data_IF_418568807831
#
_entry.id   IF_418568807831
#
_cell.length_a   1.000
_cell.length_b   1.000
_cell.length_c   1.000
_cell.angle_alpha   90.00
_cell.angle_beta   90.00
_cell.angle_gamma   90.00
#
_symmetry.space_group_name_H-M   'P 1'
#
loop_
_entity.id
_entity.type
_entity.pdbx_description
1 polymer ?
#
# COMPACT_ATOMS: atom_id res chain seq x y z
N UNK A 1 15.97 -39.86 -7.46
CA UNK A 1 15.26 -37.89 -6.87
C UNK A 1 13.23 -38.36 -7.06
N UNK A 2 13.34 -38.29 -5.96
CA UNK A 2 11.96 -38.37 -6.34
C UNK A 2 11.00 -36.95 -6.54
N UNK A 3 10.37 -36.89 -7.31
CA UNK A 3 9.46 -36.00 -7.99
C UNK A 3 8.41 -35.12 -6.96
N UNK A 4 8.70 -34.05 -6.00
CA UNK A 4 7.60 -33.53 -5.20
C UNK A 4 6.48 -33.21 -5.42
N UNK A 5 5.39 -33.82 -5.50
CA UNK A 5 4.05 -33.36 -6.05
C UNK A 5 3.64 -32.10 -5.11
N UNK A 6 2.72 -30.92 -6.21
CA UNK A 6 2.46 -29.91 -5.79
C UNK A 6 1.20 -29.79 -6.34
N UNK A 7 0.49 -29.48 -5.71
CA UNK A 7 -1.51 -29.15 -5.81
C UNK A 7 -1.53 -27.52 -6.12
N UNK A 8 -1.87 -27.35 -6.40
CA UNK A 8 -2.08 -25.30 -7.26
C UNK A 8 -3.77 -24.87 -7.09
N UNK A 9 -3.90 -24.44 -5.72
CA UNK A 9 -5.33 -23.93 -5.97
C UNK A 9 -4.86 -22.54 -5.75
N UNK A 10 -5.96 -21.41 -6.80
CA UNK A 10 -6.25 -20.38 -6.81
C UNK A 10 -7.79 -19.57 -6.91
N UNK A 11 -8.22 -19.78 -5.34
CA UNK A 11 -9.57 -19.49 -5.59
C UNK A 11 -10.25 -18.20 -5.78
N UNK A 12 -9.49 -17.56 -5.69
CA UNK A 12 -10.21 -16.19 -5.98
C UNK A 12 -9.23 -15.50 -7.41
N UNK A 13 -9.07 -16.57 -8.32
CA UNK A 13 -8.03 -16.16 -9.34
C UNK A 13 -8.94 -15.10 -10.66
N UNK A 14 -9.86 -15.50 -11.05
CA UNK A 14 -11.39 -14.78 -11.67
C UNK A 14 -11.86 -14.07 -11.07
N UNK A 15 -11.88 -13.56 -9.91
CA UNK A 15 -12.52 -12.58 -9.27
C UNK A 15 -12.28 -10.90 -9.73
N UNK A 16 -12.76 -10.42 -9.35
CA UNK A 16 -12.99 -9.02 -10.09
C UNK A 16 -12.73 -7.92 -8.49
N UNK A 17 -12.18 -7.10 -8.29
CA UNK A 17 -11.91 -6.26 -7.62
C UNK A 17 -12.90 -6.17 -6.62
N UNK A 18 -14.09 -5.87 -7.30
CA UNK A 18 -15.41 -5.89 -6.91
C UNK A 18 -16.01 -6.79 -6.05
N UNK A 19 -15.21 -7.91 -6.54
CA UNK A 19 -15.67 -9.46 -5.50
C UNK A 19 -14.74 -9.29 -4.17
N UNK A 20 -13.67 -9.25 -4.40
CA UNK A 20 -12.63 -9.17 -3.03
C UNK A 20 -13.17 -8.13 -2.30
N UNK A 21 -13.49 -7.16 -2.56
CA UNK A 21 -13.88 -5.90 -1.73
C UNK A 21 -15.34 -6.81 -1.04
N UNK A 22 -16.49 -7.52 -1.73
CA UNK A 22 -17.93 -7.55 -1.29
C UNK A 22 -17.87 -8.91 -0.26
N UNK A 23 -16.86 -9.79 -0.55
CA UNK A 23 -16.41 -10.65 0.28
C UNK A 23 -15.76 -9.98 1.66
N UNK A 24 -14.99 -9.19 1.81
CA UNK A 24 -14.82 -8.52 2.62
C UNK A 24 -15.72 -7.86 3.69
N UNK A 25 -16.31 -7.16 2.79
CA UNK A 25 -17.39 -6.78 3.75
C UNK A 25 -18.44 -7.71 4.14
N UNK A 26 -18.87 -9.00 3.09
CA UNK A 26 -19.62 -9.80 4.02
C UNK A 26 -19.29 -10.37 4.83
N UNK A 27 -18.13 -10.76 5.21
CA UNK A 27 -17.86 -11.20 6.65
C UNK A 27 -16.78 -10.00 7.62
N UNK A 28 -17.54 -9.01 7.54
CA UNK A 28 -16.82 -7.27 7.53
C UNK A 28 -15.16 -7.71 8.48
N UNK A 29 -14.71 -8.26 7.60
CA UNK A 29 -12.83 -7.94 7.50
C UNK A 29 -12.58 -6.94 7.38
N UNK A 30 -11.72 -6.66 7.97
CA UNK A 30 -11.02 -4.93 8.08
C UNK A 30 -10.03 -5.15 7.22
N UNK A 31 -9.94 -4.41 6.32
CA UNK A 31 -8.39 -4.64 5.24
C UNK A 31 -7.58 -3.33 5.74
N UNK A 32 -6.21 -3.78 5.54
CA UNK A 32 -4.98 -3.15 6.26
C UNK A 32 -4.97 -1.80 6.21
N UNK A 33 -5.14 -1.06 7.53
CA UNK A 33 -5.11 0.30 7.71
C UNK A 33 -4.62 1.29 6.41
N UNK A 34 -3.09 0.99 5.79
CA UNK A 34 -2.74 1.62 4.30
C UNK A 34 -3.60 1.32 3.69
N UNK A 35 -4.57 0.44 3.02
CA UNK A 35 -5.58 0.65 2.17
C UNK A 35 -7.11 1.43 2.45
N UNK A 36 -7.13 1.76 4.02
CA UNK A 36 -7.89 2.80 4.49
C UNK A 36 -7.47 4.20 4.44
N UNK A 37 -5.76 4.75 4.58
CA UNK A 37 -5.45 6.12 4.36
C UNK A 37 -5.17 6.08 2.50
N UNK A 38 -5.51 5.23 1.76
CA UNK A 38 -5.90 5.70 0.09
C UNK A 38 -4.81 4.93 -0.48
N UNK A 39 -4.23 3.78 0.24
CA UNK A 39 -3.08 2.93 -0.75
C UNK A 39 -4.20 1.71 -1.63
N UNK A 40 -3.51 2.10 -3.18
CA UNK A 40 -4.23 0.85 -3.89
C UNK A 40 -3.54 -0.28 -3.85
N UNK A 41 -1.90 -0.12 -3.38
CA UNK A 41 -1.46 -1.67 -3.67
C UNK A 41 -0.78 -1.65 -2.36
N UNK A 42 -0.72 -2.75 -1.30
CA UNK A 42 0.27 -2.77 -0.59
C UNK A 42 1.71 -3.96 -1.15
N UNK A 43 3.05 -3.46 -0.50
CA UNK A 43 4.23 -4.45 -0.84
C UNK A 43 4.92 -3.52 0.19
N UNK A 44 6.23 -3.37 -0.26
CA UNK A 44 7.33 -2.69 0.50
C UNK A 44 6.84 -1.16 0.59
N UNK A 45 7.13 -0.84 2.18
CA UNK A 45 6.74 0.74 2.53
C UNK A 45 7.43 1.98 1.35
N UNK A 46 8.28 1.77 1.13
CA UNK A 46 9.17 2.84 -0.24
C UNK A 46 8.86 1.85 -1.13
N UNK A 47 8.56 1.48 -1.96
CA UNK A 47 7.98 0.24 -3.24
C UNK A 47 8.98 1.15 -4.19
N UNK A 48 9.95 0.64 -5.30
CA UNK A 48 10.45 1.29 -6.00
C UNK A 48 9.06 1.35 -7.17
N UNK A 49 7.97 0.75 -6.96
CA UNK A 49 6.91 0.90 -8.21
C UNK A 49 5.97 1.91 -7.78
N UNK A 50 6.40 2.62 -6.14
CA UNK A 50 5.79 3.73 -5.44
C UNK A 50 5.05 4.97 -6.62
N UNK A 51 3.56 5.28 -6.77
CA UNK A 51 3.36 6.63 -7.44
C UNK A 51 3.88 7.78 -7.00
N UNK A 52 4.06 8.65 -7.63
CA UNK A 52 4.22 9.94 -6.99
C UNK A 52 3.36 10.93 -5.64
N UNK A 53 2.10 9.81 -5.61
CA UNK A 53 1.20 10.37 -4.74
C UNK A 53 1.68 9.61 -3.57
N UNK A 54 2.27 8.37 -3.61
CA UNK A 54 2.44 7.57 -2.38
C UNK A 54 3.66 8.19 -2.29
N UNK A 55 4.68 8.17 -2.79
CA UNK A 55 5.86 8.99 -2.40
C UNK A 55 6.01 10.35 -1.68
N UNK A 56 4.72 10.97 -1.76
CA UNK A 56 4.29 12.44 -1.47
C UNK A 56 3.53 12.13 -0.22
N UNK A 57 2.78 11.00 0.41
CA UNK A 57 2.06 10.42 1.30
C UNK A 57 3.37 10.13 2.18
N UNK A 58 4.32 9.66 1.72
CA UNK A 58 5.30 8.94 2.53
C UNK A 58 6.27 10.24 3.02
N UNK A 59 6.63 10.99 2.27
CA UNK A 59 7.11 12.44 2.82
C UNK A 59 6.63 12.70 3.71
N UNK A 60 5.00 12.82 3.91
CA UNK A 60 4.84 13.79 4.43
C UNK A 60 4.66 12.57 6.10
N UNK A 61 4.02 11.72 5.97
CA UNK A 61 4.20 10.68 7.79
C UNK A 61 4.87 9.97 7.72
N UNK A 62 5.72 9.57 7.05
CA UNK A 62 7.25 8.64 7.41
C UNK A 62 8.81 9.18 6.97
N UNK A 63 8.58 10.53 7.78
CA UNK A 63 9.91 11.88 6.82
C UNK A 63 11.34 10.74 7.07
N UNK A 64 11.26 10.32 8.11
CA UNK A 64 12.60 9.54 8.19
C UNK A 64 12.80 8.58 7.11
N UNK A 65 11.96 7.55 6.72
CA UNK A 65 12.00 6.54 6.12
C UNK A 65 12.17 7.22 4.33
N UNK A 66 11.36 8.14 4.53
CA UNK A 66 11.87 8.77 3.04
C UNK A 66 12.99 9.39 2.83
N UNK A 67 13.52 9.94 3.67
CA UNK A 67 15.09 10.38 3.88
C UNK A 67 16.17 9.27 3.95
N UNK A 68 15.60 8.59 4.05
CA UNK A 68 16.37 7.41 4.25
C UNK A 68 16.89 6.45 2.74
N UNK A 69 15.83 6.46 2.07
CA UNK A 69 16.05 6.05 0.71
C UNK A 69 16.63 7.63 -0.41
N UNK A 70 16.18 8.74 0.00
CA UNK A 70 16.54 9.91 -0.54
C UNK A 70 18.06 10.06 -0.73
N UNK A 71 18.62 9.88 0.72
CA UNK A 71 20.07 9.89 1.19
C UNK A 71 20.91 8.50 0.16
N UNK A 72 20.15 7.20 0.54
CA UNK A 72 20.89 6.29 -0.36
C UNK A 72 20.56 6.70 -1.86
N UNK A 73 19.68 7.37 -2.73
CA UNK A 73 20.18 7.95 -3.87
C UNK A 73 21.35 8.53 -4.50
N UNK A 74 21.36 9.33 -3.06
CA UNK A 74 22.82 10.25 -3.40
C UNK A 74 23.83 9.76 -3.20
N UNK A 75 23.87 8.76 -1.94
CA UNK A 75 25.51 8.15 -1.51
C UNK A 75 25.46 7.15 -3.04
N UNK A 76 24.84 6.70 -3.31
CA UNK A 76 25.28 5.81 -4.82
C UNK A 76 24.84 6.32 -6.20
N UNK A 77 24.96 7.77 -6.64
CA UNK A 77 24.48 8.53 -7.40
C UNK A 77 23.71 7.64 -8.36
N UNK A 78 22.38 6.92 -7.42
CA UNK A 78 21.29 5.93 -9.06
C UNK A 78 20.41 6.27 -8.03
N UNK A 79 19.37 6.41 -8.62
CA UNK A 79 17.94 6.56 -8.69
C UNK A 79 17.17 5.38 -8.68
N UNK A 80 15.89 4.75 -6.94
CA UNK A 80 15.28 3.34 -7.33
C UNK A 80 14.36 3.39 -8.18
N UNK A 81 14.19 5.11 -9.08
CA UNK A 81 13.15 4.73 -10.11
C UNK A 81 13.65 4.52 -11.02
N UNK A 82 13.62 4.29 -12.34
CA UNK A 82 14.09 4.30 -13.64
C UNK A 82 14.69 6.08 -13.88
N UNK A 83 14.19 6.78 -13.91
CA UNK A 83 14.17 8.02 -14.62
C UNK A 83 14.24 9.14 -13.37
N UNK A 84 13.67 9.24 -12.61
CA UNK A 84 13.53 10.46 -10.90
C UNK A 84 14.19 10.25 -9.93
N UNK A 85 14.47 11.02 -9.26
CA UNK A 85 14.96 10.45 -7.67
C UNK A 85 13.29 10.65 -7.03
N UNK A 86 13.90 9.78 -5.52
CA UNK A 86 12.60 9.98 -5.08
C UNK A 86 11.77 11.64 -3.80
N UNK A 87 12.56 12.56 -4.33
CA UNK A 87 12.17 14.07 -3.88
C UNK A 87 12.12 14.67 -5.30
N UNK A 88 12.21 14.16 -6.00
CA UNK A 88 11.41 15.15 -7.18
C UNK A 88 10.44 14.49 -7.52
N UNK A 89 9.98 12.96 -7.49
CA UNK A 89 8.86 12.41 -7.75
C UNK A 89 7.61 12.92 -6.60
N UNK A 90 7.76 12.93 -5.28
CA UNK A 90 7.53 13.29 -4.40
C UNK A 90 6.58 14.97 -4.27
N UNK A 91 7.43 15.79 -5.14
CA UNK A 91 6.84 16.81 -5.28
C UNK A 91 5.99 17.35 -6.37
N UNK A 92 5.83 15.94 -7.20
CA UNK A 92 4.95 16.00 -8.68
C UNK A 92 3.41 15.93 -8.14
N UNK A 93 3.45 15.53 -7.00
CA UNK A 93 2.02 15.01 -6.65
C UNK A 93 1.61 15.45 -5.14
N UNK A 94 0.03 15.33 -4.51
CA UNK A 94 -0.56 15.59 -3.30
C UNK A 94 -0.28 14.24 -2.46
N UNK A 95 0.08 14.51 -1.24
CA UNK A 95 -0.28 12.92 -0.02
C UNK A 95 -1.99 12.75 -0.31
N UNK A 96 -2.31 11.38 -0.11
CA UNK A 96 -3.80 11.10 -0.25
C UNK A 96 -4.25 12.09 0.99
N UNK A 97 -5.54 12.29 0.38
CA UNK A 97 -6.41 13.19 1.51
C UNK A 97 -7.03 12.15 2.49
N UNK A 98 -7.30 10.60 1.90
CA UNK A 98 -7.52 9.79 3.07
C UNK A 98 -6.23 9.67 4.33
N UNK A 99 -5.17 9.89 3.94
CA UNK A 99 -3.87 9.73 4.62
C UNK A 99 -4.02 10.68 5.68
N UNK A 100 -4.86 10.37 6.48
CA UNK A 100 -4.88 11.48 7.74
C UNK A 100 -3.70 10.95 8.37
N UNK A 101 -3.10 11.61 9.69
CA UNK A 101 -2.21 11.09 10.33
C UNK A 101 -2.74 10.19 11.77
N UNK A 102 -3.97 9.97 12.37
CA UNK A 102 -4.37 9.00 12.79
C UNK A 102 -4.41 7.78 11.97
N UNK A 103 -4.42 7.84 10.73
CA UNK A 103 -4.42 6.50 9.96
C UNK A 103 -3.53 6.07 9.42
N UNK A 104 -2.34 7.13 9.31
CA UNK A 104 -1.09 6.91 9.02
C UNK A 104 -0.16 6.21 10.21
N UNK A 105 -0.29 6.87 11.00
CA UNK A 105 0.24 5.99 12.63
C UNK A 105 -0.58 4.48 12.84
N UNK A 106 -1.52 4.29 12.45
CA UNK A 106 -1.56 2.39 12.64
C UNK A 106 -1.31 2.05 11.48
N UNK A 107 -0.67 2.40 10.02
CA UNK A 107 -0.63 2.08 8.99
C UNK A 107 0.75 1.59 9.00
N UNK A 108 1.69 2.52 10.08
CA UNK A 108 2.79 2.58 10.42
C UNK A 108 3.34 1.72 11.53
N UNK A 109 2.55 1.39 12.63
CA UNK A 109 2.80 0.88 13.60
C UNK A 109 3.54 -0.56 13.37
N UNK A 110 4.45 -0.58 14.51
CA UNK A 110 5.31 -2.24 14.44
C UNK A 110 4.19 -3.36 14.73
N UNK A 111 2.70 -2.74 15.48
CA UNK A 111 2.47 -3.45 15.93
C UNK A 111 0.74 -3.29 15.83
N UNK A 112 -0.05 -3.93 15.05
CA UNK A 112 -1.77 -3.52 14.85
C UNK A 112 -2.69 -4.10 16.07
N UNK A 113 -3.34 -3.11 16.42
CA UNK A 113 -3.88 -3.03 18.20
C UNK A 113 -5.69 -2.63 17.46
N UNK A 114 -5.74 -2.52 16.58
CA UNK A 114 -7.12 -2.24 16.12
C UNK A 114 -7.81 -3.53 15.50
N UNK A 115 -9.29 -3.47 14.98
CA UNK A 115 -10.13 -4.40 15.40
C UNK A 115 -9.53 -5.20 13.44
N UNK A 116 -9.76 -6.69 13.80
CA UNK A 116 -9.51 -7.53 12.20
C UNK A 116 -10.76 -7.69 11.32
N UNK A 117 -11.67 -7.42 12.28
CA UNK A 117 -13.44 -7.73 12.03
C UNK A 117 -13.97 -6.99 12.85
N UNK A 118 -15.60 -6.30 11.97
CA UNK A 118 -16.26 -5.44 12.07
C UNK A 118 -17.47 -6.43 12.05
N UNK A 119 -18.64 -5.80 12.64
CA UNK A 119 -19.53 -5.91 12.21
C UNK A 119 -20.21 -5.46 10.25
N UNK A 120 -21.07 -6.12 9.63
CA UNK A 120 -20.96 -6.29 8.27
C UNK A 120 -21.24 -5.05 7.95
N UNK A 121 -22.33 -4.71 9.05
CA UNK A 121 -23.19 -3.27 8.50
C UNK A 121 -22.43 -2.07 8.76
N UNK A 122 -21.11 -2.34 9.78
CA UNK A 122 -20.59 -0.81 9.90
C UNK A 122 -19.11 -0.98 8.90
N UNK A 123 -19.24 -1.91 8.28
CA UNK A 123 -18.06 -2.30 7.82
C UNK A 123 -17.83 -0.63 6.28
N UNK A 124 -16.74 -0.57 6.23
CA UNK A 124 -16.23 0.64 4.86
C UNK A 124 -15.61 0.60 3.78
N UNK A 125 -16.09 0.87 2.95
CA UNK A 125 -14.88 0.69 1.65
C UNK A 125 -13.98 1.37 1.82
N UNK A 126 -12.04 0.90 1.82
CA UNK A 126 -11.57 2.05 1.83
C UNK A 126 -11.04 2.65 0.57
N UNK A 127 -10.23 3.81 1.29
CA UNK A 127 -10.12 5.28 0.20
C UNK A 127 -9.35 4.26 -0.91
N UNK A 128 -8.31 3.35 -0.44
CA UNK A 128 -7.33 2.85 -1.61
C UNK A 128 -8.24 1.80 -2.44
N UNK A 129 -9.48 1.67 -2.05
CA UNK A 129 -10.37 0.45 -3.48
C UNK A 129 -10.31 1.02 -4.57
N UNK A 130 -10.02 0.73 -5.37
CA UNK A 130 -10.15 0.57 -6.94
C UNK A 130 -9.21 1.97 -7.17
N UNK A 131 -8.46 2.08 -6.70
CA UNK A 131 -7.04 3.29 -6.44
C UNK A 131 -6.05 2.71 -7.49
N UNK A 132 -5.83 2.93 -8.67
CA UNK A 132 -4.28 2.82 -9.79
C UNK A 132 -3.76 2.18 -9.62
N UNK A 133 -3.61 0.74 -9.93
CA UNK A 133 -2.37 -0.22 -9.62
C UNK A 133 -1.28 0.13 -10.38
N UNK A 134 -0.21 0.58 -8.74
CA UNK A 134 1.72 0.72 -9.19
C UNK A 134 2.08 -0.38 -9.14
N UNK A 135 2.90 -1.15 -10.25
CA UNK A 135 3.66 -2.04 -10.51
C UNK A 135 4.05 -1.84 -11.68
N UNK A 136 4.73 -3.61 -11.78
CA UNK A 136 5.73 -3.66 -12.71
C UNK A 136 4.56 -4.14 -14.06
N UNK A 137 4.11 -3.68 -15.67
CA UNK A 137 3.30 -3.39 -16.57
C UNK A 137 4.30 -4.66 -17.52
#
# INVERSE_FOLDING_TARGET
KSRRHIDHLRPVLHWKETEVWAIMKRHGIVPHPAYIAGFGRLSCRNCIFASDAQWATLAKHDPDGFEQIATYERVFDRTIHRKDDVVTRARRAKSFIAATDHRMMQALAPSFDGPIAVNPEAWDMPAGAFVGHTGPS
#
